data_IF_986811549127
#
_entry.id   IF_986811549127
#
_cell.length_a   1.000
_cell.length_b   1.000
_cell.length_c   1.000
_cell.angle_alpha   90.00
_cell.angle_beta   90.00
_cell.angle_gamma   90.00
#
_symmetry.space_group_name_H-M   'P 1'
#
loop_
_entity.id
_entity.type
_entity.pdbx_description
1 polymer ?
#
# COMPACT_ATOMS: atom_id res chain seq x y z
N UNK A 1 12.09 -10.89 -6.42
CA UNK A 1 11.73 -9.53 -6.39
C UNK A 1 10.25 -10.17 -5.10
N UNK A 2 10.49 -9.35 -4.07
CA UNK A 2 9.26 -9.42 -2.45
C UNK A 2 8.68 -8.22 -2.78
N UNK A 3 7.40 -8.41 -2.97
CA UNK A 3 6.01 -7.52 -3.19
C UNK A 3 5.13 -7.74 -1.86
N UNK A 4 5.01 -6.87 -0.97
CA UNK A 4 4.06 -6.93 0.21
C UNK A 4 2.76 -5.94 -0.65
N UNK A 5 1.13 -6.94 -0.55
CA UNK A 5 0.11 -5.82 -0.90
C UNK A 5 -0.70 -6.26 -0.01
N UNK A 6 -1.37 -4.62 0.41
CA UNK A 6 -2.00 -4.87 1.16
C UNK A 6 -2.99 -5.11 1.27
N UNK A 7 -3.83 -5.66 2.18
CA UNK A 7 -5.13 -6.49 2.01
C UNK A 7 -5.78 -7.08 3.64
N UNK A 8 -7.05 -6.50 3.38
CA UNK A 8 -8.00 -6.66 4.99
C UNK A 8 -8.05 -8.27 5.01
N UNK A 9 -8.24 -8.92 3.96
CA UNK A 9 -8.94 -10.25 3.32
C UNK A 9 -7.50 -11.03 2.72
N UNK A 10 -6.55 -10.89 2.57
CA UNK A 10 -5.63 -11.63 1.73
C UNK A 10 -5.71 -12.32 0.51
N UNK A 11 -7.06 -11.14 -0.33
CA UNK A 11 -7.68 -11.52 -1.75
C UNK A 11 -7.76 -10.50 -2.22
N UNK A 12 -8.14 -9.61 -1.47
CA UNK A 12 -8.20 -8.35 -2.38
C UNK A 12 -7.63 -7.07 -2.16
N UNK A 13 -6.98 -6.67 -3.18
CA UNK A 13 -5.92 -4.82 -2.52
C UNK A 13 -6.81 -4.15 -1.93
N UNK A 14 -6.82 -3.64 -0.96
CA UNK A 14 -7.22 -2.39 -0.58
C UNK A 14 -7.11 -1.23 -0.26
N UNK A 15 -7.50 -0.31 -0.27
CA UNK A 15 -7.29 1.27 -0.18
C UNK A 15 -7.27 1.36 1.29
N UNK A 16 -5.85 2.57 1.33
CA UNK A 16 -5.45 2.96 2.92
C UNK A 16 -4.31 2.01 3.41
N UNK A 17 -3.04 2.20 2.71
CA UNK A 17 -2.04 1.29 3.27
C UNK A 17 -1.54 1.78 4.31
N UNK A 18 -1.87 3.34 4.78
CA UNK A 18 -1.64 4.16 6.16
C UNK A 18 -2.17 3.27 7.30
N UNK A 19 -3.16 2.98 7.42
CA UNK A 19 -4.06 2.27 8.14
C UNK A 19 -3.90 0.53 8.16
N UNK A 20 -3.64 -0.01 6.80
CA UNK A 20 -3.73 -1.28 6.67
C UNK A 20 -2.47 -1.88 7.67
N UNK A 21 -3.08 -3.24 8.51
CA UNK A 21 -2.21 -4.17 9.20
C UNK A 21 -2.15 -4.91 8.57
N UNK A 22 -2.30 -5.45 7.66
CA UNK A 22 -2.39 -6.87 6.71
C UNK A 22 -1.68 -6.24 5.16
N UNK A 23 -0.84 -7.07 4.90
CA UNK A 23 -0.20 -7.45 3.98
C UNK A 23 0.31 -9.19 3.32
N UNK A 24 -0.45 -9.12 2.72
CA UNK A 24 0.08 -10.61 1.73
C UNK A 24 1.23 -9.99 0.90
N UNK A 25 2.45 -11.25 1.14
CA UNK A 25 3.85 -11.30 0.97
C UNK A 25 3.46 -12.29 -0.36
N UNK A 26 4.01 -11.40 -1.54
CA UNK A 26 4.10 -12.38 -2.85
C UNK A 26 5.84 -12.28 -3.19
N UNK A 27 6.57 -13.42 -3.73
CA UNK A 27 7.54 -13.50 -4.10
C UNK A 27 6.91 -13.25 -5.93
N UNK A 28 7.63 -12.88 -6.49
CA UNK A 28 8.37 -12.99 -8.13
C UNK A 28 9.08 -12.67 -9.10
N UNK A 29 9.31 -13.96 -9.82
CA UNK A 29 10.73 -13.99 -10.78
C UNK A 29 10.22 -12.99 -11.80
N UNK A 30 9.53 -12.64 -12.08
CA UNK A 30 9.03 -11.53 -13.36
C UNK A 30 9.08 -12.77 -14.30
N UNK A 31 8.83 -13.90 -14.31
CA UNK A 31 8.31 -15.10 -15.16
C UNK A 31 7.20 -15.61 -15.18
N UNK A 32 7.13 -16.05 -14.39
CA UNK A 32 6.63 -16.89 -13.47
C UNK A 32 4.98 -15.74 -12.75
N UNK A 33 3.88 -17.00 -12.27
CA UNK A 33 3.03 -15.92 -11.71
C UNK A 33 3.70 -16.05 -10.23
N UNK A 34 2.89 -14.88 -9.11
CA UNK A 34 3.76 -14.70 -7.73
C UNK A 34 2.97 -15.84 -7.06
N UNK A 35 3.99 -16.11 -6.44
CA UNK A 35 3.88 -16.98 -5.47
C UNK A 35 3.64 -16.16 -4.04
N UNK A 36 2.71 -17.04 -3.58
CA UNK A 36 2.32 -16.30 -1.90
C UNK A 36 3.34 -17.07 -0.79
N UNK A 37 4.10 -16.44 -0.22
CA UNK A 37 5.39 -17.09 0.30
C UNK A 37 5.19 -16.33 2.10
N UNK A 38 4.51 -15.50 2.29
CA UNK A 38 3.76 -15.42 4.12
C UNK A 38 2.91 -14.02 3.89
N UNK A 39 2.87 -14.00 5.16
CA UNK A 39 1.22 -12.97 5.81
C UNK A 39 1.67 -12.16 6.66
N UNK A 40 1.80 -10.80 6.61
CA UNK A 40 2.27 -10.03 7.48
C UNK A 40 0.43 -9.45 8.42
N UNK A 41 0.15 -9.93 9.91
CA UNK A 41 -0.95 -9.57 10.03
C UNK A 41 -0.11 -8.41 11.95
N UNK A 42 -0.50 -7.19 11.37
CA UNK A 42 0.33 -6.27 12.62
C UNK A 42 -1.08 -6.25 13.65
N UNK A 43 -0.80 -6.00 15.04
CA UNK A 43 -1.63 -5.50 16.07
C UNK A 43 -2.09 -4.39 16.07
N UNK A 44 -3.03 -3.72 16.27
CA UNK A 44 -4.30 -2.69 16.44
C UNK A 44 -3.06 -1.00 15.98
N UNK A 45 -1.94 -1.09 17.32
CA UNK A 45 -1.48 0.06 17.47
C UNK A 45 0.20 -0.44 16.50
N UNK A 46 0.34 -1.23 15.88
CA UNK A 46 1.21 -1.28 14.84
C UNK A 46 1.23 -0.58 13.26
N UNK A 47 0.06 -0.08 12.78
CA UNK A 47 -0.19 0.70 11.49
C UNK A 47 0.66 1.46 11.47
N UNK A 48 1.07 1.54 10.37
CA UNK A 48 2.31 2.91 9.40
C UNK A 48 2.07 4.52 10.19
N UNK A 49 0.03 4.52 10.17
CA UNK A 49 -0.10 5.39 10.92
C UNK A 49 0.14 5.95 12.28
N UNK A 50 -0.30 4.69 13.45
CA UNK A 50 -0.01 4.97 15.11
C UNK A 50 1.71 4.69 15.07
N UNK A 51 2.13 3.87 14.58
CA UNK A 51 3.72 3.22 15.08
C UNK A 51 4.70 4.16 13.92
N UNK A 52 5.73 4.67 14.39
CA UNK A 52 6.31 5.95 13.55
C UNK A 52 8.19 4.98 14.26
N UNK A 53 7.90 4.12 14.77
CA UNK A 53 9.37 3.51 15.01
C UNK A 53 10.20 2.80 14.01
N UNK A 54 11.67 2.55 14.46
CA UNK A 54 11.76 1.90 12.99
C UNK A 54 12.27 0.76 12.84
N UNK A 55 11.92 -0.28 14.26
CA UNK A 55 12.04 -1.56 14.50
C UNK A 55 10.51 -1.88 14.19
N UNK A 56 9.81 -1.43 12.72
CA UNK A 56 8.59 -1.59 12.15
C UNK A 56 9.13 -3.30 11.69
N UNK A 57 8.08 -4.22 11.89
CA UNK A 57 7.94 -5.68 11.85
C UNK A 57 8.38 -6.23 9.74
N UNK A 58 7.37 -4.45 9.30
CA UNK A 58 7.65 -4.78 7.94
C UNK A 58 9.00 -4.97 6.82
N UNK A 59 9.73 -3.94 8.37
CA UNK A 59 11.06 -3.72 7.61
C UNK A 59 11.62 -4.95 7.71
N UNK A 60 11.27 -6.27 8.53
CA UNK A 60 11.88 -7.25 8.68
C UNK A 60 12.29 -8.26 7.52
N UNK A 61 11.07 -7.95 6.65
CA UNK A 61 10.77 -8.59 5.73
C UNK A 61 11.72 -8.66 4.67
N UNK A 62 12.41 -7.64 4.52
CA UNK A 62 12.97 -7.47 3.33
C UNK A 62 12.38 -7.01 1.82
N UNK A 63 11.24 -6.46 1.61
CA UNK A 63 10.45 -6.25 0.80
C UNK A 63 11.38 -4.81 -0.40
N UNK A 64 11.13 -5.07 -1.44
CA UNK A 64 11.47 -4.45 -2.48
C UNK A 64 10.37 -3.55 -2.92
N UNK A 65 9.35 -3.83 -2.60
CA UNK A 65 8.19 -3.22 -3.56
C UNK A 65 6.71 -3.51 -2.20
N UNK A 66 6.05 -2.09 -2.63
CA UNK A 66 4.55 -2.37 -1.52
C UNK A 66 3.79 -1.98 -2.97
N UNK A 67 2.64 -2.70 -2.97
CA UNK A 67 1.14 -2.08 -3.83
C UNK A 67 0.44 -2.04 -2.80
N UNK A 68 -0.40 -0.88 -3.26
CA UNK A 68 -1.77 -0.56 -2.68
C UNK A 68 -2.69 0.26 -3.67
N UNK A 69 -3.88 0.41 -3.46
CA UNK A 69 -5.12 1.11 -3.74
C UNK A 69 -4.55 2.63 -3.89
N UNK A 70 -4.02 2.91 -2.74
CA UNK A 70 -3.73 4.56 -1.94
C UNK A 70 -2.64 4.34 -1.26
N UNK A 71 -2.18 5.46 -1.19
CA UNK A 71 -0.76 5.93 -0.35
C UNK A 71 -0.82 7.16 -0.08
N UNK A 72 -0.37 7.54 1.17
CA UNK A 72 -0.17 8.81 1.64
C UNK A 72 1.28 9.15 1.40
N UNK A 73 1.31 10.85 1.37
CA UNK A 73 3.06 11.28 1.45
C UNK A 73 3.99 10.87 2.06
N UNK A 74 3.51 11.10 3.68
CA UNK A 74 4.28 10.43 4.35
C UNK A 74 4.74 8.62 4.75
N UNK A 75 3.63 7.69 3.86
CA UNK A 75 3.84 6.47 3.87
C UNK A 75 4.74 6.16 2.88
N UNK A 76 4.70 6.85 1.94
CA UNK A 76 6.02 6.83 0.84
C UNK A 76 6.93 7.14 0.96
N UNK A 77 7.29 8.13 1.60
CA UNK A 77 8.48 9.05 1.95
C UNK A 77 9.34 8.00 3.14
N UNK A 78 8.37 7.54 4.07
CA UNK A 78 9.18 6.44 4.52
C UNK A 78 9.44 5.28 4.43
N UNK A 79 9.07 4.54 3.43
CA UNK A 79 9.41 3.66 2.74
C UNK A 79 10.55 3.83 1.90
N UNK A 80 10.49 4.82 1.57
CA UNK A 80 11.45 4.96 0.42
C UNK A 80 12.48 5.35 0.93
N UNK A 81 12.91 5.83 2.23
CA UNK A 81 14.26 5.92 3.29
C UNK A 81 14.79 4.96 3.49
N UNK A 82 14.07 3.52 3.25
CA UNK A 82 14.19 1.90 3.49
C UNK A 82 13.93 1.36 2.30
N UNK A 83 14.13 2.11 1.35
CA UNK A 83 14.86 1.55 0.18
C UNK A 83 13.25 0.72 -0.81
N UNK A 84 12.29 1.00 0.05
CA UNK A 84 11.04 -0.08 -0.38
C UNK A 84 10.24 1.37 -1.31
N UNK A 85 9.72 0.52 -2.55
CA UNK A 85 8.99 1.14 -3.61
C UNK A 85 7.81 1.09 -2.85
N UNK A 86 6.74 2.26 -3.86
CA UNK A 86 5.44 2.47 -3.29
C UNK A 86 4.80 2.65 -4.41
N UNK A 87 3.82 1.34 -4.80
CA UNK A 87 3.50 1.72 -6.19
C UNK A 87 1.75 1.57 -5.70
N UNK A 88 0.91 2.80 -6.41
CA UNK A 88 -0.66 2.66 -6.62
C UNK A 88 -0.84 2.32 -7.44
N UNK A 89 -1.93 1.29 -7.65
CA UNK A 89 -3.13 0.64 -8.30
C UNK A 89 -4.44 0.89 -8.61
N UNK A 90 -5.38 0.83 -9.12
CA UNK A 90 -6.39 0.21 -9.34
C UNK A 90 -6.83 -0.81 -9.38
N UNK A 91 -5.93 -2.07 -9.69
CA UNK A 91 -6.51 -3.60 -9.52
C UNK A 91 -6.68 -3.47 -8.50
N UNK A 92 -7.88 -4.66 -8.59
CA UNK A 92 -7.84 -5.14 -7.16
C UNK A 92 -7.42 -6.66 -6.54
N UNK A 93 -7.02 -7.44 -7.75
CA UNK A 93 -6.64 -8.62 -7.80
C UNK A 93 -5.18 -8.34 -6.96
N UNK A 94 -4.17 -9.04 -6.09
CA UNK A 94 -3.17 -8.56 -5.61
C UNK A 94 -2.07 -9.30 -6.48
N UNK A 95 -2.43 -10.81 -6.97
CA UNK A 95 -1.27 -10.96 -7.93
C UNK A 95 -1.49 -10.71 -9.67
N UNK A 96 -2.63 -10.22 -9.68
CA UNK A 96 -2.16 -9.79 -11.17
C UNK A 96 -1.58 -7.93 -11.21
N UNK A 97 -1.72 -7.62 -9.77
CA UNK A 97 -0.87 -6.68 -10.20
C UNK A 97 0.78 -6.94 -9.94
N UNK A 98 1.05 -7.60 -9.19
CA UNK A 98 2.33 -8.18 -8.63
C UNK A 98 3.04 -8.81 -10.15
N UNK A 99 1.84 -9.48 -10.78
CA UNK A 99 2.63 -10.42 -11.65
C UNK A 99 2.55 -8.83 -13.36
N UNK A 100 2.22 -8.03 -13.20
CA UNK A 100 2.18 -6.97 -14.02
C UNK A 100 3.45 -6.08 -13.60
N UNK A 101 3.67 -5.52 -12.27
CA UNK A 101 5.04 -4.80 -11.77
C UNK A 101 6.17 -5.74 -12.36
N UNK A 102 6.19 -7.00 -11.96
CA UNK A 102 6.97 -7.70 -12.06
C UNK A 102 7.43 -7.99 -13.63
N UNK A 103 6.64 -7.98 -14.65
CA UNK A 103 6.60 -7.82 -16.04
C UNK A 103 7.51 -6.81 -16.28
N UNK A 104 7.55 -5.59 -15.26
CA UNK A 104 7.69 -4.20 -15.74
C UNK A 104 6.65 -3.60 -16.87
N UNK A 105 5.66 -4.12 -16.38
CA UNK A 105 4.67 -3.68 -17.10
C UNK A 105 3.78 -2.16 -16.24
N UNK A 106 3.24 -0.90 -16.62
CA UNK A 106 3.10 -0.11 -16.37
C UNK A 106 1.36 -0.26 -15.17
N UNK A 107 1.30 -0.50 -14.07
CA UNK A 107 0.18 -0.48 -13.18
C UNK A 107 -0.64 0.63 -13.52
N UNK A 108 -1.95 -0.04 -13.84
CA UNK A 108 -2.88 0.97 -14.31
C UNK A 108 -3.26 1.95 -12.53
N UNK A 109 -3.07 3.12 -13.07
CA UNK A 109 -3.12 3.92 -11.63
C UNK A 109 -5.22 4.05 -11.39
N UNK A 110 -4.94 4.33 -9.98
CA UNK A 110 -5.93 4.76 -9.20
C UNK A 110 -6.40 6.09 -9.63
N UNK A 111 -7.71 6.27 -9.87
CA UNK A 111 -8.20 7.04 -9.69
C UNK A 111 -8.03 8.22 -8.58
N UNK A 112 -7.17 9.29 -8.69
CA UNK A 112 -6.71 9.98 -7.92
C UNK A 112 -7.88 10.55 -6.65
N UNK A 113 -7.61 10.42 -5.67
CA UNK A 113 -8.74 10.57 -4.42
C UNK A 113 -8.40 12.40 -4.44
N UNK A 114 -9.34 13.06 -4.90
CA UNK A 114 -9.49 14.87 -4.72
C UNK A 114 -9.64 14.64 -3.39
N UNK A 115 -8.79 14.97 -2.42
CA UNK A 115 -9.25 15.61 -1.55
C UNK A 115 -9.95 17.01 -1.63
N UNK A 116 -11.08 16.89 -2.34
CA UNK A 116 -12.11 17.81 -2.42
C UNK A 116 -12.04 18.74 -0.52
N UNK A 117 -11.14 19.28 -0.97
CA UNK A 117 -11.26 20.46 0.36
C UNK A 117 -12.78 20.97 0.32
N UNK A 118 -13.78 20.93 0.46
CA UNK A 118 -14.73 21.28 0.54
C UNK A 118 -14.30 22.79 1.52
N UNK A 119 -14.27 24.07 0.99
CA UNK A 119 -14.48 24.85 1.37
C UNK A 119 -16.38 24.95 2.35
N UNK A 120 -15.50 25.05 3.53
CA UNK A 120 -17.10 25.30 4.66
C UNK A 120 -17.41 26.58 4.40
N UNK A 121 -18.24 27.08 3.30
CA UNK A 121 -18.92 28.12 3.43
C UNK A 121 -20.05 28.67 4.12
N UNK A 122 -18.90 29.42 5.58
CA UNK A 122 -19.90 30.38 6.41
C UNK A 122 -20.75 30.55 6.33
N UNK A 123 -22.16 29.69 6.72
CA UNK A 123 -23.03 31.30 5.99
C UNK A 123 -23.54 31.82 7.44
N UNK A 124 -22.40 32.95 7.63
CA UNK A 124 -23.01 34.18 8.22
C UNK A 124 -24.56 34.74 7.70
N UNK A 125 -25.36 34.46 8.19
CA UNK A 125 -26.64 34.82 8.15
C UNK A 125 -26.26 36.53 9.50
N UNK A 126 -26.48 37.38 9.53
CA UNK A 126 -26.52 38.52 9.98
C UNK A 126 -27.79 39.38 9.05
N UNK A 127 -28.84 39.38 9.96
CA UNK A 127 -29.64 40.01 10.36
C UNK A 127 -29.97 41.29 9.38
#
# INVERSE_FOLDING_TARGET
MRIAVTSQNFRTITGHAGKTRRFLILEADGRSEPIEIDRLDLQPNMSMHDYQGNDHPLFDLGLDVIITQSAGRGFTERMAQRGIQVHTTSLTDPRDAATTLAAGRPLPTAPAHTHAHEPVQLNVQNN
#
